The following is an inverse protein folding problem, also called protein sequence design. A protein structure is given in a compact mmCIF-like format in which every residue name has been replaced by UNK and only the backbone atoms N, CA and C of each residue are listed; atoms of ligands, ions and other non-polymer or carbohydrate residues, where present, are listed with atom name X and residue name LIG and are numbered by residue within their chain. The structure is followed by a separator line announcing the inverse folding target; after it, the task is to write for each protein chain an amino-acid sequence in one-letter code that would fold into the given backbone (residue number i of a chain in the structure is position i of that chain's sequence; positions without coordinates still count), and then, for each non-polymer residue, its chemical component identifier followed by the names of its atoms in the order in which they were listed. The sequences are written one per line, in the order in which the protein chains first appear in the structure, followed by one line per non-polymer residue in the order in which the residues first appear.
data_IF_176360266457
#
_entry.id   IF_176360266457
#
_cell.length_a   1.000
_cell.length_b   1.000
_cell.length_c   1.000
_cell.angle_alpha   90.00
_cell.angle_beta   90.00
_cell.angle_gamma   90.00
#
_symmetry.space_group_name_H-M   'P 1'
#
loop_
_entity.id
_entity.type
_entity.pdbx_description
1 polymer ?
#
# COMPACT_ATOMS: atom_id res chain seq x y z
N UNK A 1 -9.06 -0.24 -12.79
CA UNK A 1 -8.24 0.63 -11.34
C UNK A 1 -8.82 1.19 -10.77
N UNK A 2 -9.29 1.53 -9.56
CA UNK A 2 -9.43 2.17 -8.61
C UNK A 2 -8.77 3.49 -8.49
N UNK A 3 -9.14 4.31 -8.09
CA UNK A 3 -7.80 5.47 -8.10
C UNK A 3 -8.58 6.30 -6.33
N UNK A 4 -7.45 6.33 -5.27
CA UNK A 4 -7.77 6.68 -3.71
C UNK A 4 -6.52 8.25 -3.87
N UNK A 5 -7.07 9.19 -2.87
CA UNK A 5 -6.82 10.21 -2.99
C UNK A 5 -6.99 10.03 -1.30
N UNK A 6 -5.59 10.59 -0.30
CA UNK A 6 -5.25 10.54 0.71
C UNK A 6 -3.93 11.27 1.08
N UNK A 7 -4.22 12.30 2.36
CA UNK A 7 -3.16 13.05 2.76
C UNK A 7 -2.94 12.47 4.18
N UNK A 8 -0.90 12.34 4.03
CA UNK A 8 -0.56 11.69 5.30
C UNK A 8 0.28 12.60 6.17
N UNK A 9 0.97 12.36 6.70
CA UNK A 9 2.11 13.25 7.42
C UNK A 9 3.36 13.39 6.78
N UNK A 10 3.95 14.43 6.45
CA UNK A 10 5.48 14.61 5.72
C UNK A 10 6.38 13.70 6.17
N UNK A 11 6.53 13.59 7.31
CA UNK A 11 7.28 12.11 7.51
C UNK A 11 7.57 10.96 6.98
N UNK A 12 6.08 10.41 7.04
CA UNK A 12 5.68 9.26 6.79
C UNK A 12 5.88 9.09 4.94
N UNK A 13 5.63 10.51 4.01
CA UNK A 13 5.55 10.35 3.01
C UNK A 13 6.94 10.47 2.28
N UNK A 14 7.88 11.05 2.86
CA UNK A 14 8.93 11.58 3.24
C UNK A 14 9.68 10.01 2.75
N UNK A 15 9.39 9.06 4.48
CA UNK A 15 9.68 7.66 4.27
C UNK A 15 9.64 6.69 2.99
N UNK A 16 8.41 7.22 3.12
CA UNK A 16 7.71 5.69 2.18
C UNK A 16 7.94 5.87 0.62
N UNK A 17 8.32 7.32 0.17
CA UNK A 17 9.54 7.69 -1.08
C UNK A 17 10.35 7.17 -1.27
N UNK A 18 11.40 7.11 -0.16
CA UNK A 18 12.26 6.93 0.00
C UNK A 18 12.74 5.13 -0.18
N UNK A 19 11.39 4.72 0.40
CA UNK A 19 11.54 3.07 0.91
C UNK A 19 11.46 2.27 -0.75
N UNK A 20 10.40 3.18 -1.33
CA UNK A 20 9.54 2.93 -2.52
C UNK A 20 10.95 3.08 -3.98
N UNK A 21 11.72 4.21 -3.55
CA UNK A 21 12.95 3.98 -4.60
C UNK A 21 13.71 3.12 -4.28
N UNK A 22 14.38 2.63 -2.86
CA UNK A 22 15.16 1.66 -2.74
C UNK A 22 14.69 0.27 -3.05
N UNK A 23 13.37 0.10 -3.19
CA UNK A 23 12.80 -1.03 -3.25
C UNK A 23 12.31 -1.01 -5.01
N UNK A 24 12.17 -0.40 -5.81
CA UNK A 24 11.97 -0.74 -7.17
C UNK A 24 12.65 0.35 -8.16
N UNK A 25 13.51 1.39 -7.34
CA UNK A 25 14.59 1.81 -8.35
C UNK A 25 13.44 3.37 -8.90
N UNK A 26 14.04 4.04 -9.43
CA UNK A 26 13.52 5.39 -9.75
C UNK A 26 12.64 5.53 -11.16
N UNK A 27 11.96 4.21 -11.95
CA UNK A 27 11.54 4.32 -13.02
C UNK A 27 9.50 4.75 -12.46
N UNK A 28 9.12 5.24 -13.66
CA UNK A 28 7.38 5.88 -13.02
C UNK A 28 6.52 4.63 -13.16
N UNK A 29 5.50 4.77 -12.08
CA UNK A 29 4.90 3.84 -11.67
C UNK A 29 5.57 2.46 -10.34
N UNK A 30 6.40 2.97 -10.11
CA UNK A 30 6.71 2.62 -8.79
C UNK A 30 6.66 2.71 -7.17
N UNK A 31 6.29 4.24 -7.15
CA UNK A 31 5.00 4.42 -6.30
C UNK A 31 3.86 3.59 -5.90
N UNK A 32 2.50 3.78 -7.30
CA UNK A 32 2.03 3.32 -7.09
C UNK A 32 1.94 1.89 -6.47
N UNK A 33 3.05 0.87 -6.97
CA UNK A 33 3.25 0.02 -6.83
C UNK A 33 3.28 -0.16 -5.46
N UNK A 34 4.01 0.34 -5.01
CA UNK A 34 4.78 0.23 -3.85
C UNK A 34 3.39 0.55 -2.83
N UNK A 35 2.43 1.57 -3.28
CA UNK A 35 1.02 1.49 -2.34
C UNK A 35 0.50 0.66 -2.53
N UNK A 36 0.19 0.06 -3.61
CA UNK A 36 -1.16 -1.10 -3.86
C UNK A 36 -0.41 -2.78 -2.96
N UNK A 37 1.11 -2.29 -3.04
CA UNK A 37 1.84 -3.51 -2.03
C UNK A 37 1.48 -3.67 -0.57
N UNK A 38 1.66 -2.45 -0.16
CA UNK A 38 1.39 -1.91 1.32
C UNK A 38 0.13 -2.04 1.38
N UNK A 39 -1.05 -1.25 0.64
CA UNK A 39 -2.20 -1.53 1.27
C UNK A 39 -2.72 -3.12 0.95
N UNK A 40 -2.29 -3.99 0.30
CA UNK A 40 -3.00 -5.29 0.02
C UNK A 40 -2.33 -5.71 1.77
N UNK A 41 -1.09 -5.70 1.74
CA UNK A 41 -0.14 -5.81 3.19
C UNK A 41 -1.32 -5.79 4.63
N UNK A 42 -1.96 -4.22 4.64
CA UNK A 42 -2.32 -3.87 5.45
C UNK A 42 -4.17 -4.65 5.75
N UNK A 43 -4.45 -5.12 4.36
CA UNK A 43 -6.09 -5.93 4.31
C UNK A 43 -5.35 -6.94 4.59
N UNK A 44 -4.64 -7.92 4.33
CA UNK A 44 -4.09 -8.83 4.73
C UNK A 44 -4.09 -9.30 5.99
N UNK A 45 -3.28 -8.49 7.01
CA UNK A 45 -3.07 -8.46 8.34
C UNK A 45 -4.92 -7.89 8.88
N UNK A 46 -5.47 -7.19 8.37
CA UNK A 46 -6.66 -7.07 8.75
C UNK A 46 -8.06 -7.97 8.87
N UNK A 47 -7.92 -8.70 7.93
CA UNK A 47 -8.56 -9.82 7.36
C UNK A 47 -8.32 -11.16 8.51
N UNK A 48 -7.07 -11.34 8.80
CA UNK A 48 -6.14 -12.27 10.02
C UNK A 48 -6.75 -12.23 11.19
N UNK A 49 -6.24 -10.41 11.64
CA UNK A 49 -6.82 -9.76 12.94
C UNK A 49 -7.73 -10.14 13.15
N UNK A 50 -8.93 -10.23 12.42
CA UNK A 50 -10.55 -9.71 12.78
C UNK A 50 -11.15 -10.94 12.58
N UNK A 51 -10.77 -11.99 12.11
CA UNK A 51 -10.69 -13.45 11.80
C UNK A 51 -12.23 -13.50 10.56
N UNK A 52 -11.44 -12.59 9.61
CA UNK A 52 -12.89 -12.89 8.32
C UNK A 52 -12.35 -13.36 7.14
N UNK A 53 -12.96 -14.22 6.89
CA UNK A 53 -13.14 -14.50 5.25
C UNK A 53 -12.39 -13.67 4.34
N UNK A 54 -11.40 -13.99 3.51
CA UNK A 54 -10.23 -12.75 2.54
C UNK A 54 -11.44 -12.91 1.38
N UNK A 55 -12.40 -13.74 0.99
CA UNK A 55 -13.53 -13.76 0.21
C UNK A 55 -14.40 -12.86 0.31
N UNK A 56 -15.00 -12.25 1.65
CA UNK A 56 -15.97 -11.42 1.74
C UNK A 56 -15.18 -10.01 1.06
N UNK A 57 -14.31 -10.39 1.78
CA UNK A 57 -13.58 -8.65 1.13
C UNK A 57 -12.89 -8.40 -0.35
N UNK A 58 -12.40 -9.43 -0.81
CA UNK A 58 -11.56 -9.24 -2.16
C UNK A 58 -12.76 -9.87 -3.57
N UNK A 59 -13.84 -10.71 -3.52
CA UNK A 59 -14.91 -11.05 -4.27
C UNK A 59 -15.81 -9.97 -4.42
#
# INVERSE_FOLDING_TARGET
MGCITLCISDELEIAFRRLARISYGEKQGKMSRAAEEALYTWCKRKIEEMDIDEKEIFD
#
